data_IF_717913017266
#
_entry.id   IF_717913017266
#
_cell.length_a   1.000
_cell.length_b   1.000
_cell.length_c   1.000
_cell.angle_alpha   90.00
_cell.angle_beta   90.00
_cell.angle_gamma   90.00
#
_symmetry.space_group_name_H-M   'P 1'
#
loop_
_entity.id
_entity.type
_entity.pdbx_description
1 polymer ?
#
# COMPACT_ATOMS: atom_id res chain seq x y z
N UNK A 1 -6.31 2.61 6.62
CA UNK A 1 -5.29 2.04 6.93
C UNK A 1 -3.75 2.80 7.19
N UNK A 2 -2.69 2.34 8.02
CA UNK A 2 -1.59 2.14 7.25
C UNK A 2 -2.19 0.86 6.72
N UNK A 3 -1.51 1.18 5.48
CA UNK A 3 -1.95 0.01 4.00
C UNK A 3 -1.32 -1.19 4.76
N UNK A 4 -0.77 -1.50 5.19
CA UNK A 4 0.08 -2.78 5.40
C UNK A 4 -0.14 -3.66 6.58
N UNK A 5 -0.77 -3.06 7.58
CA UNK A 5 -1.16 -3.24 9.00
C UNK A 5 -2.33 -4.27 9.23
N UNK A 6 -3.69 -3.62 8.35
CA UNK A 6 -4.62 -4.29 8.71
C UNK A 6 -5.63 -3.39 9.93
N UNK A 7 -5.01 -2.40 10.53
CA UNK A 7 -6.22 -1.91 11.43
C UNK A 7 -7.42 -1.25 11.47
N UNK A 8 -7.33 -0.33 10.10
CA UNK A 8 -8.63 0.57 10.12
C UNK A 8 -7.74 1.52 9.45
N UNK A 9 -7.09 2.39 10.12
CA UNK A 9 -6.60 3.85 10.53
C UNK A 9 -5.82 4.50 9.01
N UNK A 10 -6.38 5.34 8.02
CA UNK A 10 -5.35 5.55 6.94
C UNK A 10 -4.45 6.37 7.13
N UNK A 11 -4.07 7.53 8.37
CA UNK A 11 -2.87 7.80 8.43
C UNK A 11 -1.41 7.57 9.53
N UNK A 12 -2.62 6.45 10.21
CA UNK A 12 -2.05 5.99 12.17
C UNK A 12 -0.78 5.14 11.21
N UNK A 13 0.48 5.46 11.53
CA UNK A 13 1.76 4.78 11.53
C UNK A 13 1.91 4.10 13.00
N UNK A 14 0.94 4.36 13.91
CA UNK A 14 1.69 3.14 15.11
C UNK A 14 2.58 3.51 15.67
N UNK A 15 3.20 5.15 15.57
CA UNK A 15 4.96 4.93 15.63
C UNK A 15 6.03 4.72 15.50
N UNK A 16 5.34 4.02 14.51
CA UNK A 16 6.61 3.54 13.43
C UNK A 16 6.64 3.56 11.96
N UNK A 17 7.48 4.41 11.73
CA UNK A 17 7.33 5.36 10.24
C UNK A 17 7.61 4.33 9.30
N UNK A 18 8.31 3.44 9.22
CA UNK A 18 7.97 2.39 8.20
C UNK A 18 6.85 1.59 7.92
N UNK A 19 5.84 2.12 8.60
CA UNK A 19 4.24 1.88 7.91
C UNK A 19 3.67 2.34 6.68
N UNK A 20 3.32 1.97 5.91
CA UNK A 20 2.98 2.56 4.61
C UNK A 20 1.43 3.20 4.89
N UNK A 21 1.47 4.69 5.03
CA UNK A 21 0.51 5.22 4.73
C UNK A 21 -0.72 5.27 3.66
N UNK A 22 -2.16 5.43 3.85
CA UNK A 22 -3.09 5.25 2.26
C UNK A 22 -2.65 6.58 1.84
N UNK A 23 -1.71 7.58 1.92
CA UNK A 23 -1.14 8.55 0.90
C UNK A 23 0.10 8.26 0.70
N UNK A 24 0.55 7.55 1.07
CA UNK A 24 1.60 6.60 0.11
C UNK A 24 1.45 5.81 -1.31
N UNK A 25 -0.29 4.77 -0.60
CA UNK A 25 -0.80 4.23 -1.91
C UNK A 25 -1.37 5.43 -2.76
N UNK A 26 -2.22 6.48 -2.40
CA UNK A 26 -2.63 7.39 -3.18
C UNK A 26 -1.45 8.35 -4.36
N UNK A 27 -0.38 8.58 -4.01
CA UNK A 27 1.42 8.95 -4.63
C UNK A 27 1.37 8.32 -5.65
N UNK A 28 1.59 6.55 -5.02
CA UNK A 28 1.97 5.78 -5.99
C UNK A 28 0.99 5.23 -7.03
N UNK A 29 -0.02 5.30 -7.19
CA UNK A 29 -1.44 5.55 -8.00
C UNK A 29 -1.13 6.50 -9.02
N UNK A 30 -0.79 7.86 -8.25
CA UNK A 30 -1.09 9.10 -9.38
C UNK A 30 0.20 9.13 -10.06
N UNK A 31 1.64 8.41 -9.26
CA UNK A 31 2.56 8.74 -10.35
C UNK A 31 2.37 7.35 -11.70
N UNK A 32 1.45 6.32 -11.57
CA UNK A 32 0.84 5.27 -12.92
C UNK A 32 0.16 5.74 -13.58
N UNK A 33 -0.89 7.16 -13.48
CA UNK A 33 -2.24 7.00 -13.81
C UNK A 33 -3.31 5.97 -13.40
N UNK A 34 -3.11 5.62 -12.15
CA UNK A 34 -4.38 4.34 -11.73
C UNK A 34 -4.74 4.52 -10.23
N UNK A 35 -5.87 4.12 -10.46
CA UNK A 35 -6.62 3.92 -9.15
C UNK A 35 -5.80 3.82 -8.01
N UNK A 36 -6.35 3.92 -6.31
CA UNK A 36 -5.42 3.54 -5.55
C UNK A 36 -6.04 2.02 -5.03
N UNK A 37 -7.09 1.51 -6.15
CA UNK A 37 -7.23 0.07 -5.88
C UNK A 37 -6.25 -0.49 -6.52
N UNK A 38 -5.87 -0.22 -8.23
CA UNK A 38 -5.10 -0.95 -8.82
C UNK A 38 -3.88 -0.89 -7.92
N UNK A 39 -3.18 0.21 -7.51
CA UNK A 39 -1.99 0.35 -7.01
C UNK A 39 -2.06 -0.71 -5.81
N UNK A 40 -2.82 -1.16 -5.26
CA UNK A 40 -2.63 -1.96 -3.93
C UNK A 40 -2.91 -3.52 -5.26
N UNK A 41 -3.86 -3.57 -5.98
CA UNK A 41 -3.64 -5.31 -6.21
C UNK A 41 -2.39 -5.39 -7.24
N UNK A 42 -2.11 -4.46 -7.50
CA UNK A 42 -0.85 -4.47 -8.26
C UNK A 42 0.45 -4.76 -7.29
N UNK A 43 0.47 -4.10 -6.02
CA UNK A 43 1.18 -4.81 -4.73
C UNK A 43 0.96 -6.11 -4.62
N UNK A 44 -0.24 -6.54 -4.36
CA UNK A 44 -0.42 -7.85 -4.17
C UNK A 44 0.22 -8.70 -5.11
N UNK A 45 0.13 -8.78 -6.53
CA UNK A 45 0.17 -9.94 -7.27
C UNK A 45 1.92 -9.69 -7.49
N UNK A 46 2.47 -8.44 -7.47
CA UNK A 46 3.66 -8.90 -6.95
C UNK A 46 4.52 -9.37 -5.75
N UNK A 47 4.10 -9.18 -4.98
CA UNK A 47 4.30 -10.14 -3.49
C UNK A 47 3.94 -11.54 -3.51
N UNK A 48 2.76 -11.56 -4.35
CA UNK A 48 2.82 -13.66 -4.74
C UNK A 48 3.97 -13.44 -5.62
N UNK A 49 4.14 -13.01 -6.60
CA UNK A 49 4.74 -13.42 -7.55
C UNK A 49 6.57 -13.71 -7.08
N UNK A 50 6.90 -12.59 -6.05
CA UNK A 50 8.34 -13.08 -5.29
C UNK A 50 8.03 -13.75 -4.05
N UNK A 51 6.75 -15.10 -3.94
CA UNK A 51 7.25 -15.89 -2.96
C UNK A 51 6.92 -16.60 -3.77
N UNK A 52 6.52 -17.37 -4.69
CA UNK A 52 7.08 -18.12 -5.87
C UNK A 52 8.53 -18.40 -6.47
N UNK A 53 9.31 -17.62 -5.92
CA UNK A 53 10.24 -17.37 -6.59
C UNK A 53 11.83 -17.63 -5.76
#
# INVERSE_FOLDING_TARGET
MCANCGCGIPEDKHGDDRNIAWSQIEAAAEANDQSPDEAVNNIEKMAQHEHEH
#
